data_IF_099045137737
#
_entry.id   IF_099045137737
#
_cell.length_a   1.000
_cell.length_b   1.000
_cell.length_c   1.000
_cell.angle_alpha   90.00
_cell.angle_beta   90.00
_cell.angle_gamma   90.00
#
_symmetry.space_group_name_H-M   'P 1'
#
loop_
_entity.id
_entity.type
_entity.pdbx_description
1 polymer ?
#
# COMPACT_ATOMS: atom_id res chain seq x y z
N UNK A 1 -17.64 17.00 -0.07
CA UNK A 1 -16.38 16.88 -0.96
C UNK A 1 -15.98 15.34 0.29
N UNK A 2 -15.59 14.53 -0.99
CA UNK A 2 -15.33 13.15 -0.94
C UNK A 2 -13.69 13.09 -0.38
N UNK A 3 -12.69 13.78 -0.84
CA UNK A 3 -11.72 14.22 -1.15
C UNK A 3 -10.91 14.09 0.77
N UNK A 4 -10.05 13.13 0.94
CA UNK A 4 -8.93 12.79 1.99
C UNK A 4 -10.19 12.16 3.33
N UNK A 5 -11.46 11.58 2.58
CA UNK A 5 -12.02 10.89 3.63
C UNK A 5 -11.44 9.50 3.58
N UNK A 6 -11.58 8.90 4.34
CA UNK A 6 -11.36 7.59 4.18
C UNK A 6 -12.62 6.48 3.77
N UNK A 7 -12.09 5.82 3.02
CA UNK A 7 -12.70 4.13 2.81
C UNK A 7 -12.43 3.59 2.67
N UNK A 8 -13.67 1.93 2.75
CA UNK A 8 -13.33 0.57 2.40
C UNK A 8 -13.80 0.25 1.64
N UNK A 9 -13.18 -0.49 0.54
CA UNK A 9 -14.03 -1.55 -0.32
C UNK A 9 -13.99 -3.04 0.19
N UNK A 10 -14.84 -3.88 0.35
CA UNK A 10 -15.39 -4.77 0.29
C UNK A 10 -15.18 -5.98 -0.83
N UNK A 11 -14.62 -6.67 -0.97
CA UNK A 11 -14.33 -7.84 -1.83
C UNK A 11 -15.15 -9.03 -1.67
N UNK A 12 -15.96 -9.33 -2.09
CA UNK A 12 -16.71 -10.92 -1.68
C UNK A 12 -16.00 -11.32 -2.48
N UNK A 13 -15.67 -12.92 -2.02
CA UNK A 13 -14.71 -13.72 -2.68
C UNK A 13 -15.51 -15.29 -2.67
N UNK A 14 -15.60 -16.17 -3.62
CA UNK A 14 -16.56 -17.32 -3.49
C UNK A 14 -16.18 -18.01 -1.93
N UNK A 15 -15.23 -18.15 -1.56
CA UNK A 15 -14.71 -19.16 -0.27
C UNK A 15 -15.33 -18.06 0.87
N UNK A 16 -16.64 -17.33 0.58
CA UNK A 16 -16.85 -16.31 1.74
C UNK A 16 -16.10 -15.39 2.51
N UNK A 17 -14.69 -15.61 2.40
CA UNK A 17 -13.69 -14.53 3.60
C UNK A 17 -13.50 -13.67 2.10
N UNK A 18 -13.96 -12.41 3.10
CA UNK A 18 -14.02 -10.90 2.29
C UNK A 18 -12.97 -10.00 2.39
N UNK A 19 -12.42 -10.05 1.25
CA UNK A 19 -11.11 -8.56 1.04
C UNK A 19 -11.52 -7.94 1.33
N UNK A 20 -10.43 -7.09 1.91
CA UNK A 20 -10.89 -5.41 2.35
C UNK A 20 -9.44 -4.59 1.83
N UNK A 21 -9.92 -3.58 0.80
CA UNK A 21 -8.82 -2.35 0.78
C UNK A 21 -9.49 -1.32 1.34
N UNK A 22 -8.07 -0.54 2.00
CA UNK A 22 -8.73 0.60 2.66
C UNK A 22 -7.71 1.51 2.37
N UNK A 23 -8.58 3.07 2.23
CA UNK A 23 -7.68 4.17 2.24
C UNK A 23 -8.07 5.43 2.62
N UNK A 24 -7.52 6.86 1.68
CA UNK A 24 -8.41 7.68 1.50
C UNK A 24 -8.48 7.87 0.40
N UNK A 25 -9.48 8.66 0.13
CA UNK A 25 -9.94 8.83 -1.46
C UNK A 25 -9.06 9.83 -1.88
N UNK A 26 -7.81 9.42 -3.11
CA UNK A 26 -6.75 10.78 -3.37
C UNK A 26 -7.62 11.54 -4.75
N UNK A 27 -8.34 11.01 -5.21
CA UNK A 27 -9.17 11.41 -6.62
C UNK A 27 -10.41 10.82 -6.54
N UNK A 28 -11.40 12.09 -7.50
CA UNK A 28 -12.96 11.86 -7.66
C UNK A 28 -13.05 12.64 -8.54
N UNK A 29 -13.89 11.72 -9.06
CA UNK A 29 -13.66 12.55 -10.74
C UNK A 29 -15.20 12.15 -11.34
N UNK A 30 -16.16 12.92 -11.96
CA UNK A 30 -17.33 12.18 -12.50
C UNK A 30 -17.00 11.87 -13.93
N UNK A 31 -16.99 10.41 -14.14
CA UNK A 31 -16.62 9.76 -15.59
C UNK A 31 -17.98 10.35 -16.79
N UNK A 32 -19.28 9.95 -16.21
CA UNK A 32 -20.05 10.12 -17.07
C UNK A 32 -21.65 9.82 -17.00
N UNK A 33 -22.61 9.39 -17.46
CA UNK A 33 -23.65 9.08 -16.84
C UNK A 33 -24.79 7.81 -17.81
N UNK A 34 -24.75 7.12 -16.70
CA UNK A 34 -25.37 6.27 -17.76
C UNK A 34 -26.35 5.95 -18.90
N UNK A 35 -25.99 5.31 -19.68
CA UNK A 35 -26.35 5.48 -20.82
C UNK A 35 -28.60 5.35 -21.03
N UNK A 36 -28.22 4.27 -20.03
CA UNK A 36 -29.59 3.41 -20.68
C UNK A 36 -30.72 4.09 -19.51
N UNK A 37 -30.20 4.86 -18.86
CA UNK A 37 -31.56 5.60 -17.57
C UNK A 37 -31.40 6.83 -17.07
N UNK A 38 -30.38 7.35 -17.92
CA UNK A 38 -29.90 8.67 -17.76
C UNK A 38 -30.29 9.46 -16.06
N UNK A 39 -30.10 8.74 -15.62
CA UNK A 39 -30.80 8.90 -13.55
C UNK A 39 -29.41 9.08 -13.02
N UNK A 40 -28.49 8.11 -13.25
CA UNK A 40 -27.20 7.86 -12.22
C UNK A 40 -26.21 8.24 -12.81
N UNK A 41 -25.25 8.88 -12.31
CA UNK A 41 -23.48 9.71 -12.86
C UNK A 41 -22.84 8.63 -12.04
N UNK A 42 -21.88 8.74 -13.11
CA UNK A 42 -20.89 7.38 -13.18
C UNK A 42 -19.26 7.98 -12.45
N UNK A 43 -19.15 7.53 -11.02
CA UNK A 43 -18.03 8.79 -10.47
C UNK A 43 -16.97 7.45 -10.58
N UNK A 44 -15.83 8.13 -10.52
CA UNK A 44 -14.11 7.66 -9.99
C UNK A 44 -13.47 7.54 -9.45
N UNK A 45 -13.39 7.02 -7.92
CA UNK A 45 -12.57 6.69 -7.18
C UNK A 45 -11.04 6.41 -7.28
N UNK A 46 -9.75 7.14 -6.44
CA UNK A 46 -8.78 6.47 -6.56
C UNK A 46 -8.59 6.32 -4.67
N UNK A 47 -8.18 5.56 -4.39
CA UNK A 47 -8.07 4.94 -2.96
C UNK A 47 -6.44 5.18 -3.23
N UNK A 48 -5.80 5.67 -1.87
CA UNK A 48 -4.36 5.33 -1.50
C UNK A 48 -4.31 4.91 -0.35
N UNK A 49 -3.49 4.34 0.30
CA UNK A 49 -2.91 4.46 1.81
C UNK A 49 -2.25 5.55 2.06
N UNK A 50 -2.37 5.53 3.44
CA UNK A 50 -2.04 7.15 4.10
C UNK A 50 -0.65 7.04 4.07
N UNK A 51 0.40 6.96 3.38
CA UNK A 51 1.61 6.62 2.63
C UNK A 51 1.35 7.68 1.63
N UNK A 52 0.59 7.70 1.11
CA UNK A 52 0.50 8.97 -0.01
C UNK A 52 0.73 10.11 0.29
N UNK A 53 0.57 10.47 1.23
CA UNK A 53 0.75 11.58 2.10
C UNK A 53 2.09 12.17 2.55
N UNK A 54 2.61 11.12 2.76
CA UNK A 54 4.33 11.49 2.44
C UNK A 54 5.11 11.97 0.95
N UNK A 55 4.11 11.75 0.05
CA UNK A 55 4.41 12.02 -1.01
C UNK A 55 4.76 13.51 -1.88
N UNK A 56 3.34 14.31 -0.53
CA UNK A 56 3.06 15.50 -0.75
C UNK A 56 3.58 16.30 0.35
N UNK A 57 4.47 16.28 1.53
CA UNK A 57 5.42 17.01 2.33
C UNK A 57 6.61 16.50 1.81
N UNK A 58 7.56 17.52 1.90
CA UNK A 58 8.89 18.07 1.38
C UNK A 58 9.33 18.43 2.32
N UNK A 59 10.56 18.30 2.96
CA UNK A 59 11.09 18.46 4.43
C UNK A 59 12.78 19.42 4.06
N UNK A 60 13.24 19.48 5.17
CA UNK A 60 14.80 19.82 5.52
C UNK A 60 15.22 19.60 6.48
N UNK A 61 15.61 18.36 6.94
CA UNK A 61 15.97 18.08 8.31
C UNK A 61 17.15 16.73 8.75
N UNK A 62 17.75 17.19 9.55
CA UNK A 62 18.40 16.48 10.25
C UNK A 62 18.73 15.34 11.06
N UNK A 63 18.69 14.30 11.01
CA UNK A 63 18.00 13.46 12.47
C UNK A 63 19.97 12.69 12.71
N UNK A 64 19.93 12.75 14.07
CA UNK A 64 21.60 12.89 14.56
C UNK A 64 21.28 11.52 15.59
N UNK A 65 22.45 10.34 15.51
CA UNK A 65 22.33 9.35 16.71
C UNK A 65 21.69 8.63 16.21
N UNK A 66 20.72 8.00 15.28
CA UNK A 66 19.40 7.38 15.06
C UNK A 66 19.76 6.49 14.07
N UNK A 67 19.15 5.40 14.27
CA UNK A 67 19.13 3.96 13.58
C UNK A 67 18.12 4.45 12.17
N UNK A 68 18.35 3.84 10.88
CA UNK A 68 17.02 3.77 10.47
C UNK A 68 15.57 3.25 10.27
N UNK A 69 15.03 2.29 11.24
CA UNK A 69 14.23 2.51 11.49
C UNK A 69 13.44 2.90 12.64
N UNK A 70 14.56 3.55 13.48
CA UNK A 70 14.38 4.84 14.01
C UNK A 70 13.70 6.37 13.81
N UNK A 71 14.29 6.65 12.08
CA UNK A 71 14.30 7.31 11.37
C UNK A 71 12.81 7.45 10.60
N UNK A 72 12.49 5.82 10.16
CA UNK A 72 11.43 5.93 9.32
C UNK A 72 10.32 6.20 10.17
N UNK A 73 9.87 5.77 11.63
CA UNK A 73 9.26 5.63 12.52
C UNK A 73 9.11 7.42 12.60
N UNK A 74 10.11 7.93 12.84
CA UNK A 74 9.62 9.50 13.58
C UNK A 74 9.37 10.09 12.18
N UNK A 75 9.87 9.63 11.06
CA UNK A 75 8.88 10.52 9.59
C UNK A 75 7.83 10.11 9.49
N UNK A 76 7.13 9.18 9.10
CA UNK A 76 5.95 8.16 8.77
C UNK A 76 5.20 8.21 9.98
N UNK A 77 5.53 8.56 11.56
CA UNK A 77 4.64 8.55 12.36
C UNK A 77 3.77 9.93 12.75
N UNK A 78 4.45 10.92 11.91
CA UNK A 78 3.25 12.02 11.72
C UNK A 78 2.17 12.11 10.69
N UNK A 79 1.93 11.16 10.63
CA UNK A 79 0.75 10.99 9.83
C UNK A 79 -0.13 10.19 9.97
N UNK A 80 -0.10 9.72 11.75
CA UNK A 80 -1.08 8.96 12.42
C UNK A 80 -1.29 7.17 10.95
N UNK A 81 -0.30 6.85 10.41
CA UNK A 81 -0.86 5.48 10.41
C UNK A 81 -0.23 4.32 11.17
N UNK A 82 -0.54 3.12 11.83
CA UNK A 82 -0.32 2.23 12.23
C UNK A 82 0.97 1.77 10.84
N UNK A 83 2.16 1.72 11.84
CA UNK A 83 3.57 1.17 11.60
C UNK A 83 3.79 -0.01 12.38
N UNK A 84 3.82 -1.36 11.73
CA UNK A 84 4.67 -2.50 12.17
C UNK A 84 5.93 -2.84 11.59
N UNK A 85 6.71 -2.87 12.19
CA UNK A 85 8.54 -3.27 12.10
C UNK A 85 8.62 -4.39 12.42
N UNK A 86 8.92 -5.60 11.24
CA UNK A 86 9.19 -6.98 11.11
C UNK A 86 10.46 -7.56 10.55
N UNK A 87 11.45 -6.98 11.77
CA UNK A 87 12.49 -7.32 10.87
C UNK A 87 13.67 -8.41 11.52
N UNK A 88 14.19 -9.43 10.90
CA UNK A 88 15.27 -10.15 11.10
C UNK A 88 16.61 -9.53 11.70
N UNK A 89 17.28 -8.82 11.44
CA UNK A 89 18.14 -7.94 12.10
C UNK A 89 18.06 -7.48 13.52
N UNK A 90 18.69 -7.79 14.41
CA UNK A 90 18.33 -7.20 15.93
C UNK A 90 18.88 -5.63 16.09
N UNK A 91 20.00 -5.46 15.39
CA UNK A 91 20.99 -4.55 15.22
C UNK A 91 20.87 -3.38 13.99
N UNK A 92 20.57 -2.16 13.51
CA UNK A 92 21.00 -1.45 12.62
C UNK A 92 22.24 -0.69 13.10
N UNK A 93 23.08 -0.11 12.23
CA UNK A 93 23.80 0.61 12.23
C UNK A 93 22.95 2.11 12.87
N UNK A 94 23.91 2.85 14.08
CA UNK A 94 23.60 4.38 14.26
C UNK A 94 24.13 4.97 13.42
N UNK A 95 23.66 6.22 12.87
CA UNK A 95 23.43 7.40 11.65
C UNK A 95 24.31 8.70 12.67
N UNK A 96 25.34 9.10 12.43
CA UNK A 96 25.78 10.17 13.16
C UNK A 96 25.26 11.01 12.92
N UNK A 97 25.01 11.57 11.52
CA UNK A 97 23.89 12.50 10.72
C UNK A 97 23.39 11.85 9.32
N UNK A 98 21.87 12.21 9.38
CA UNK A 98 21.40 11.50 8.08
C UNK A 98 20.84 12.70 8.11
N UNK A 99 20.74 13.15 6.75
CA UNK A 99 20.06 14.32 6.06
C UNK A 99 18.98 14.16 5.37
N UNK A 100 17.83 14.73 5.29
CA UNK A 100 16.46 14.56 4.71
C UNK A 100 16.85 15.93 3.49
N UNK A 101 17.00 15.94 2.32
CA UNK A 101 17.55 17.22 2.01
C UNK A 101 16.31 17.73 0.55
N UNK A 102 15.90 18.62 0.69
CA UNK A 102 15.21 19.30 -0.94
C UNK A 102 14.12 17.80 -1.65
N UNK A 103 13.77 16.58 -0.56
CA UNK A 103 12.96 15.35 -0.91
C UNK A 103 11.80 15.14 -0.47
N UNK A 104 10.80 14.94 -0.64
CA UNK A 104 9.71 14.48 -0.01
C UNK A 104 10.09 12.90 1.02
N UNK A 105 9.13 13.00 1.81
CA UNK A 105 9.28 12.57 3.31
C UNK A 105 8.92 11.08 2.58
N UNK A 106 8.76 10.46 1.48
CA UNK A 106 8.11 9.48 0.69
C UNK A 106 9.66 8.91 0.24
N UNK A 107 10.56 9.71 -0.35
CA UNK A 107 11.49 9.36 -1.12
C UNK A 107 12.14 9.18 -0.45
N UNK A 108 12.63 10.26 0.56
CA UNK A 108 13.69 9.70 1.65
C UNK A 108 13.72 8.53 2.67
N UNK A 109 12.17 8.37 2.89
CA UNK A 109 12.62 6.72 3.68
C UNK A 109 12.19 5.80 2.65
N UNK A 110 12.06 5.70 1.54
CA UNK A 110 11.84 5.07 0.47
C UNK A 110 13.51 4.79 0.01
N UNK A 111 14.92 5.98 -0.25
CA UNK A 111 15.97 5.34 -0.35
C UNK A 111 16.44 4.74 0.98
N UNK A 112 16.52 5.70 2.04
CA UNK A 112 17.02 4.79 3.63
C UNK A 112 16.06 3.17 3.59
N UNK A 113 15.27 2.80 3.00
CA UNK A 113 14.88 0.76 3.22
C UNK A 113 15.06 0.88 2.32
N UNK A 114 15.64 1.27 0.89
CA UNK A 114 16.46 0.77 -0.06
C UNK A 114 17.99 0.30 0.47
N UNK A 115 18.79 1.47 0.71
CA UNK A 115 20.16 1.41 1.63
C UNK A 115 19.93 0.52 2.48
N UNK A 116 19.22 -0.01 3.72
CA UNK A 116 18.96 -1.21 4.44
C UNK A 116 19.03 -2.08 3.58
N UNK A 117 18.53 -2.83 2.35
CA UNK A 117 17.93 -3.82 2.11
C UNK A 117 16.26 -4.36 2.63
N UNK A 118 15.30 -3.18 3.06
CA UNK A 118 14.31 -2.93 3.77
C UNK A 118 12.92 -2.97 2.61
N UNK A 119 11.69 -3.71 2.82
CA UNK A 119 10.72 -3.15 1.69
C UNK A 119 9.26 -3.17 2.81
N UNK A 120 8.20 -2.72 2.05
CA UNK A 120 7.29 -2.64 2.76
C UNK A 120 5.96 -2.63 1.76
N UNK A 121 4.84 -3.47 2.85
CA UNK A 121 3.53 -3.56 2.51
C UNK A 121 2.65 -3.32 3.28
N UNK A 122 1.25 -3.11 2.83
CA UNK A 122 -0.39 -3.20 3.77
C UNK A 122 -0.65 -4.26 3.95
N UNK A 123 -1.14 -4.58 5.26
CA UNK A 123 -2.30 -5.41 5.93
C UNK A 123 -3.65 -4.34 5.91
N UNK A 124 -4.16 -4.91 4.76
CA UNK A 124 -5.80 -4.51 4.70
C UNK A 124 -6.77 -4.94 5.84
N UNK A 125 -7.34 -4.13 6.05
CA UNK A 125 -8.34 -4.73 7.07
C UNK A 125 -9.83 -3.71 7.08
N UNK A 126 -10.66 -4.35 7.39
CA UNK A 126 -11.93 -3.62 7.87
C UNK A 126 -11.42 -2.18 8.58
N UNK A 127 -12.26 -1.11 8.02
CA UNK A 127 -11.59 0.64 8.30
C UNK A 127 -10.23 0.81 8.92
N UNK A 128 -9.17 -0.41 8.08
CA UNK A 128 -7.70 0.28 8.64
C UNK A 128 -7.12 -0.55 7.80
N UNK A 129 -5.83 0.07 8.04
CA UNK A 129 -4.47 -0.60 6.64
C UNK A 129 -3.28 -0.04 7.94
N UNK A 130 -2.50 -1.04 7.83
CA UNK A 130 -1.15 -1.05 8.72
C UNK A 130 -0.27 -1.15 7.73
N UNK A 131 1.20 -0.59 7.75
CA UNK A 131 2.24 -0.55 6.94
C UNK A 131 2.91 -1.35 7.57
N UNK A 132 4.00 -2.07 6.82
CA UNK A 132 4.38 -3.30 7.69
C UNK A 132 5.82 -3.55 6.90
N UNK A 133 7.28 -2.86 7.69
CA UNK A 133 7.79 -2.74 6.74
C UNK A 133 8.97 -4.03 7.59
N UNK A 134 9.43 -4.54 6.52
CA UNK A 134 10.14 -5.72 6.79
C UNK A 134 11.64 -5.79 6.11
N UNK A 135 12.38 -6.92 6.57
CA UNK A 135 13.91 -6.86 5.51
C UNK A 135 13.93 -8.55 5.35
N UNK A 136 12.95 -9.30 5.70
CA UNK A 136 12.57 -10.49 5.84
C UNK A 136 11.71 -10.80 3.89
N UNK A 137 12.42 -11.87 3.44
CA UNK A 137 10.96 -12.18 2.06
C UNK A 137 10.47 -13.26 2.81
N UNK A 138 10.62 -13.71 4.03
CA UNK A 138 9.70 -15.05 4.79
C UNK A 138 8.35 -14.14 5.34
N UNK A 139 8.04 -13.04 5.30
CA UNK A 139 7.23 -12.47 5.94
C UNK A 139 5.89 -13.00 5.50
N UNK A 140 6.05 -13.28 4.14
CA UNK A 140 4.75 -13.55 3.40
C UNK A 140 4.27 -14.88 3.34
N UNK A 141 3.05 -15.17 4.28
CA UNK A 141 2.25 -16.19 4.39
C UNK A 141 1.43 -16.50 3.07
N UNK A 142 1.52 -18.19 2.59
CA UNK A 142 0.28 -18.27 1.44
C UNK A 142 -0.77 -17.68 2.28
N UNK A 143 -1.88 -17.39 1.31
CA UNK A 143 -3.33 -16.69 1.89
C UNK A 143 -4.20 -18.64 1.95
N UNK A 144 -4.70 -18.58 2.72
CA UNK A 144 -5.35 -19.96 2.89
C UNK A 144 -6.74 -20.14 1.58
N UNK A 145 -6.12 -20.84 1.07
CA UNK A 145 -7.48 -21.25 -0.07
C UNK A 145 -6.54 -20.60 -1.35
N UNK A 146 -5.62 -19.99 -1.85
CA UNK A 146 -5.01 -19.00 -2.91
C UNK A 146 -3.36 -19.10 -2.77
N UNK A 147 -3.09 -20.33 -2.59
CA UNK A 147 -1.81 -20.86 -2.80
C UNK A 147 -1.33 -20.94 -3.97
N UNK A 148 -2.03 -21.86 -4.67
CA UNK A 148 -2.11 -21.98 -6.39
C UNK A 148 -3.06 -20.78 -7.01
N UNK A 149 -2.71 -20.18 -7.93
CA UNK A 149 -3.59 -20.20 -9.22
C UNK A 149 -3.48 -20.35 -10.29
N UNK A 150 -4.54 -20.63 -11.24
CA UNK A 150 -4.54 -20.58 -12.46
C UNK A 150 -4.71 -20.02 -13.17
N UNK A 151 -3.67 -19.45 -14.22
CA UNK A 151 -3.42 -19.03 -15.37
C UNK A 151 -3.87 -18.92 -16.56
N UNK A 152 -5.33 -18.35 -17.16
CA UNK A 152 -5.97 -18.33 -17.96
C UNK A 152 -5.68 -17.74 -19.44
N UNK A 153 -5.24 -17.76 -20.76
CA UNK A 153 -4.93 -16.64 -21.35
C UNK A 153 -6.14 -16.41 -21.85
N UNK A 154 -6.51 -14.74 -22.01
CA UNK A 154 -7.68 -13.79 -22.53
C UNK A 154 -8.35 -14.85 -23.89
N UNK A 155 -7.54 -15.68 -24.70
CA UNK A 155 -8.17 -16.69 -25.70
C UNK A 155 -9.01 -18.09 -25.27
N UNK A 156 -8.73 -18.41 -23.91
CA UNK A 156 -9.07 -19.38 -23.54
C UNK A 156 -10.67 -19.63 -23.00
N UNK A 157 -11.63 -19.95 -23.24
CA UNK A 157 -12.92 -19.88 -22.70
C UNK A 157 -13.23 -20.76 -21.29
N UNK A 158 -13.20 -19.95 -20.52
CA UNK A 158 -13.22 -20.45 -18.85
C UNK A 158 -14.71 -21.00 -19.08
N UNK A 159 -14.94 -22.81 -18.83
CA UNK A 159 -15.88 -22.98 -18.02
C UNK A 159 -15.87 -23.51 -17.20
N UNK A 160 -16.89 -22.60 -16.12
CA UNK A 160 -16.30 -22.96 -14.71
C UNK A 160 -16.13 -21.58 -14.15
N UNK A 161 -16.76 -22.03 -12.84
CA UNK A 161 -16.68 -20.45 -11.31
C UNK A 161 -15.76 -20.71 -10.81
N UNK A 162 -14.26 -20.82 -11.22
CA UNK A 162 -13.09 -21.01 -10.33
C UNK A 162 -12.67 -19.45 -10.29
N UNK A 163 -11.63 -19.05 -9.76
CA UNK A 163 -10.78 -17.52 -9.68
C UNK A 163 -9.76 -18.13 -10.37
N UNK A 164 -9.29 -16.88 -11.49
CA UNK A 164 -8.12 -17.16 -12.44
C UNK A 164 -7.25 -15.75 -12.41
N UNK A 165 -6.44 -15.86 -12.57
CA UNK A 165 -5.42 -14.77 -13.55
C UNK A 165 -5.10 -14.67 -14.99
N UNK A 166 -5.39 -13.45 -15.67
CA UNK A 166 -5.92 -13.85 -16.96
C UNK A 166 -4.98 -12.69 -17.53
N UNK A 167 -4.50 -11.75 -16.68
CA UNK A 167 -3.12 -10.84 -17.42
C UNK A 167 -1.85 -10.55 -15.87
N UNK A 168 -0.99 -10.63 -15.80
CA UNK A 168 0.20 -10.37 -15.47
C UNK A 168 1.25 -9.38 -15.91
N UNK A 169 1.14 -8.73 -14.96
CA UNK A 169 2.17 -7.38 -15.35
C UNK A 169 3.38 -7.15 -14.41
N UNK A 170 4.67 -7.06 -14.43
CA UNK A 170 5.47 -7.12 -13.91
C UNK A 170 6.25 -5.37 -14.63
N UNK A 171 6.25 -4.11 -13.36
CA UNK A 171 6.67 -3.09 -13.84
C UNK A 171 8.27 -2.76 -12.76
N UNK A 172 9.08 -2.53 -13.40
CA UNK A 172 10.53 -2.46 -12.62
C UNK A 172 10.97 -1.15 -13.06
#
# INVERSE_FOLDING_TARGET
DALGKSMTLQVETKGGIPHFMHGVITKFELIGREMVNSQYYIYKATLSPLLWYATKNKEYQIFQNMTVPDIIQKVLGEYGMEIELDFRHMRYRTWEDCVQYDETDFDFVSRLMEHEGMYYWFKMLKGKHTLVITDRNTTHKDYAGYEVFTFLDKNEHVRGVEEFVSEWQVAT
#
